data_IF_638534226597
#
_entry.id   IF_638534226597
#
_cell.length_a   1.000
_cell.length_b   1.000
_cell.length_c   1.000
_cell.angle_alpha   90.00
_cell.angle_beta   90.00
_cell.angle_gamma   90.00
#
_symmetry.space_group_name_H-M   'P 1'
#
loop_
_entity.id
_entity.type
_entity.pdbx_description
1 polymer ?
#
# COMPACT_ATOMS: atom_id res chain seq x y z
N UNK A 1 -13.97 -58.27 5.73
CA UNK A 1 -13.92 -57.89 7.03
C UNK A 1 -13.06 -56.37 7.12
N UNK A 2 -11.66 -56.63 6.84
CA UNK A 2 -10.38 -55.87 7.33
C UNK A 2 -10.71 -54.28 6.29
N UNK A 3 -11.32 -54.21 5.38
CA UNK A 3 -11.02 -53.24 4.73
C UNK A 3 -12.47 -52.32 5.01
N UNK A 4 -13.66 -52.59 5.52
CA UNK A 4 -14.79 -52.38 6.04
C UNK A 4 -14.25 -51.30 7.29
N UNK A 5 -13.69 -51.77 8.18
CA UNK A 5 -13.03 -51.56 9.72
C UNK A 5 -12.30 -50.29 8.91
N UNK A 6 -11.33 -49.93 8.12
CA UNK A 6 -10.65 -49.20 7.68
C UNK A 6 -11.23 -47.92 7.14
N UNK A 7 -11.90 -47.94 6.32
CA UNK A 7 -13.15 -46.86 5.54
C UNK A 7 -13.97 -46.27 6.97
N UNK A 8 -14.56 -47.19 7.91
CA UNK A 8 -14.74 -46.48 9.12
C UNK A 8 -14.40 -45.91 10.08
N UNK A 9 -13.38 -45.92 10.03
CA UNK A 9 -12.01 -45.49 11.35
C UNK A 9 -11.54 -44.00 10.51
N UNK A 10 -11.37 -43.97 8.79
CA UNK A 10 -11.87 -42.71 8.19
C UNK A 10 -12.41 -41.90 8.00
N UNK A 11 -13.86 -42.51 8.07
CA UNK A 11 -15.01 -41.44 7.85
C UNK A 11 -14.94 -40.59 9.40
N UNK A 12 -14.54 -41.86 10.48
CA UNK A 12 -15.22 -40.62 12.15
C UNK A 12 -13.82 -40.13 12.19
N UNK A 13 -12.54 -40.39 11.53
CA UNK A 13 -11.91 -39.09 11.61
C UNK A 13 -11.99 -38.21 11.06
N UNK A 14 -12.48 -37.85 9.53
CA UNK A 14 -12.93 -36.89 8.85
C UNK A 14 -14.15 -36.04 10.08
N UNK A 15 -15.19 -36.47 9.77
CA UNK A 15 -16.02 -36.06 10.99
C UNK A 15 -15.50 -35.23 11.86
N UNK A 16 -14.68 -35.82 13.03
CA UNK A 16 -14.22 -35.45 14.02
C UNK A 16 -13.03 -34.09 13.94
N UNK A 17 -12.78 -34.13 12.99
CA UNK A 17 -11.51 -32.89 12.19
C UNK A 17 -12.20 -31.79 12.01
N UNK A 18 -14.02 -32.24 11.32
CA UNK A 18 -14.55 -31.04 10.33
C UNK A 18 -15.29 -30.70 11.89
N UNK A 19 -15.78 -31.26 12.93
CA UNK A 19 -16.01 -30.74 14.33
C UNK A 19 -15.22 -29.68 14.82
N UNK A 20 -14.18 -29.98 15.04
CA UNK A 20 -12.53 -29.42 15.71
C UNK A 20 -12.25 -28.15 15.45
N UNK A 21 -12.83 -28.11 13.58
CA UNK A 21 -12.06 -26.78 13.07
C UNK A 21 -13.52 -25.68 13.12
N UNK A 22 -14.84 -26.73 13.26
CA UNK A 22 -15.76 -25.78 14.05
C UNK A 22 -15.57 -25.30 15.53
N UNK A 23 -15.30 -25.78 15.91
CA UNK A 23 -15.55 -25.74 17.63
C UNK A 23 -14.55 -24.59 17.40
N UNK A 24 -13.77 -24.14 16.91
CA UNK A 24 -12.35 -23.16 17.35
C UNK A 24 -13.12 -21.60 16.56
N UNK A 25 -13.93 -22.21 15.91
CA UNK A 25 -14.49 -20.61 15.61
C UNK A 25 -15.77 -19.92 16.14
N UNK A 26 -15.98 -20.64 16.80
CA UNK A 26 -16.96 -20.49 18.35
C UNK A 26 -16.14 -19.55 19.05
N UNK A 27 -16.45 -17.85 19.52
CA UNK A 27 -16.21 -17.31 20.44
C UNK A 27 -17.50 -17.74 21.76
N UNK A 28 -16.82 -18.29 22.52
CA UNK A 28 -17.70 -18.29 23.64
C UNK A 28 -18.29 -16.88 24.27
N UNK A 29 -19.34 -17.24 24.17
CA UNK A 29 -20.62 -16.43 24.69
C UNK A 29 -19.87 -16.58 26.57
N UNK A 30 -20.18 -14.72 26.72
CA UNK A 30 -19.55 -14.81 28.28
C UNK A 30 -21.10 -14.98 29.20
N UNK A 31 -20.59 -15.49 30.31
CA UNK A 31 -21.98 -15.95 31.34
C UNK A 31 -22.09 -14.31 31.90
N UNK A 32 -23.35 -14.01 31.85
CA UNK A 32 -24.32 -13.03 32.20
C UNK A 32 -23.88 -12.30 33.34
N UNK A 33 -24.11 -11.30 33.37
CA UNK A 33 -24.03 -10.35 34.62
C UNK A 33 -22.66 -10.57 35.92
N UNK A 34 -22.20 -9.13 35.38
CA UNK A 34 -21.25 -8.46 36.18
C UNK A 34 -20.89 -7.09 35.64
N UNK A 35 -21.71 -5.66 36.25
CA UNK A 35 -21.02 -4.39 36.28
C UNK A 35 -19.95 -4.35 36.03
N UNK A 36 -19.62 -3.11 35.37
CA UNK A 36 -18.49 -2.71 35.11
C UNK A 36 -18.23 -1.99 33.43
N UNK A 37 -18.73 -1.78 32.12
CA UNK A 37 -18.88 -1.01 31.05
C UNK A 37 -17.82 -0.03 31.23
N UNK A 38 -16.60 -0.03 31.05
CA UNK A 38 -15.41 1.13 30.79
C UNK A 38 -15.69 1.02 29.22
N UNK A 39 -16.32 1.99 28.81
CA UNK A 39 -16.53 1.83 27.19
C UNK A 39 -15.20 2.52 26.56
N UNK A 40 -14.55 1.42 26.64
CA UNK A 40 -13.42 0.97 25.64
C UNK A 40 -14.17 1.14 24.32
N UNK A 41 -13.90 2.16 23.35
CA UNK A 41 -14.01 1.91 21.90
C UNK A 41 -13.54 1.03 21.86
N UNK A 42 -13.83 0.06 21.15
CA UNK A 42 -13.23 -1.52 20.40
C UNK A 42 -13.17 -0.83 19.30
N UNK A 43 -12.49 -0.03 19.00
CA UNK A 43 -11.93 0.89 17.11
C UNK A 43 -11.99 -0.78 16.71
N UNK A 44 -12.97 -1.44 15.94
CA UNK A 44 -13.44 -2.79 15.32
C UNK A 44 -11.96 -2.14 14.30
N UNK A 45 -10.77 -3.05 14.01
CA UNK A 45 -10.23 -3.02 13.15
C UNK A 45 -10.38 -2.63 12.26
N UNK A 46 -11.30 -1.76 11.56
CA UNK A 46 -11.55 -1.67 10.06
C UNK A 46 -10.27 -1.34 9.18
N UNK A 47 -10.17 -2.92 8.24
CA UNK A 47 -9.16 -2.46 7.10
C UNK A 47 -8.88 -1.16 6.25
N UNK A 48 -7.80 -1.22 5.83
CA UNK A 48 -7.78 0.14 5.12
C UNK A 48 -8.45 0.24 3.89
N UNK A 49 -8.77 -1.12 3.41
CA UNK A 49 -9.62 -1.19 1.96
C UNK A 49 -11.18 -0.99 2.30
N UNK A 50 -11.30 -0.89 3.87
CA UNK A 50 -13.04 -0.77 4.03
C UNK A 50 -13.05 0.84 4.11
N UNK A 51 -12.63 1.60 4.74
CA UNK A 51 -12.19 2.76 4.46
C UNK A 51 -11.79 3.23 3.12
N UNK A 52 -11.03 2.68 2.54
CA UNK A 52 -11.69 3.16 0.97
C UNK A 52 -12.63 2.91 0.23
N UNK A 53 -13.05 2.04 0.36
CA UNK A 53 -14.52 1.38 -0.64
C UNK A 53 -15.63 2.50 0.68
N UNK A 54 -15.79 3.02 1.48
CA UNK A 54 -16.66 3.80 1.89
C UNK A 54 -16.65 5.15 1.74
N UNK A 55 -15.40 5.47 1.38
CA UNK A 55 -15.08 6.97 1.55
C UNK A 55 -13.99 7.34 0.31
N UNK A 56 -13.22 6.72 -0.18
CA UNK A 56 -12.22 7.07 -1.24
C UNK A 56 -12.49 7.00 -2.82
N UNK A 57 -13.48 5.40 -2.92
CA UNK A 57 -13.61 4.79 -4.25
C UNK A 57 -14.51 5.88 -4.74
N UNK A 58 -15.22 6.46 -4.44
CA UNK A 58 -16.40 7.69 -5.06
C UNK A 58 -16.11 8.97 -4.45
N UNK A 59 -14.71 9.00 -4.05
CA UNK A 59 -14.60 10.36 -3.70
C UNK A 59 -14.53 11.47 -4.71
N UNK A 60 -14.42 12.63 -4.93
CA UNK A 60 -14.08 14.11 -5.63
C UNK A 60 -12.92 14.38 -5.57
N UNK A 61 -11.59 13.93 -5.75
CA UNK A 61 -10.01 14.50 -5.91
C UNK A 61 -10.16 15.79 -6.47
N UNK A 62 -9.74 16.71 -5.40
CA UNK A 62 -9.04 18.11 -6.08
C UNK A 62 -7.61 18.17 -6.02
N UNK A 63 -7.22 19.08 -6.63
CA UNK A 63 -5.72 19.04 -6.74
C UNK A 63 -5.72 20.52 -6.46
N UNK A 64 -5.00 20.70 -5.05
CA UNK A 64 -4.73 21.79 -4.28
C UNK A 64 -2.97 22.15 -4.97
N UNK A 65 -2.31 21.60 -5.39
CA UNK A 65 -1.46 21.69 -6.23
C UNK A 65 -1.53 22.44 -7.39
N UNK A 66 -0.18 23.62 -7.24
CA UNK A 66 0.41 24.84 -8.11
C UNK A 66 1.43 23.83 -9.08
N UNK A 67 1.34 24.44 -10.52
CA UNK A 67 2.18 23.99 -11.42
C UNK A 67 3.45 24.13 -11.09
N UNK A 68 4.52 23.44 -11.20
CA UNK A 68 5.95 23.89 -10.92
C UNK A 68 5.97 24.02 -12.46
N UNK A 69 6.65 25.58 -12.51
CA UNK A 69 6.92 25.77 -13.83
C UNK A 69 8.26 27.22 -13.63
N UNK A 70 8.82 27.19 -14.78
CA UNK A 70 10.06 27.88 -14.51
C UNK A 70 9.96 29.69 -14.37
N UNK A 71 10.29 30.39 -13.16
CA UNK A 71 9.95 31.32 -13.19
C UNK A 71 8.91 31.96 -12.46
N UNK A 72 8.10 30.57 -11.75
CA UNK A 72 7.29 30.89 -10.81
C UNK A 72 7.73 31.95 -9.44
N UNK A 73 6.76 32.71 -9.35
CA UNK A 73 6.51 33.46 -8.26
C UNK A 73 7.38 33.08 -6.86
N UNK A 74 8.38 32.97 -6.15
CA UNK A 74 9.17 32.52 -4.88
C UNK A 74 9.47 33.46 -3.55
N UNK A 75 8.83 33.22 -2.22
CA UNK A 75 9.70 34.32 -1.67
C UNK A 75 11.38 34.62 -1.52
N UNK A 76 11.28 35.66 -1.26
CA UNK A 76 12.74 36.89 -0.89
C UNK A 76 13.56 35.94 -0.45
N UNK A 77 13.88 35.04 -0.73
CA UNK A 77 15.14 34.04 0.23
C UNK A 77 15.28 32.37 0.04
N UNK A 78 14.44 32.31 -1.16
CA UNK A 78 14.39 30.41 -1.91
C UNK A 78 15.37 31.48 -3.60
N UNK A 79 15.73 30.11 -3.81
CA UNK A 79 16.60 29.76 -5.08
C UNK A 79 15.46 29.49 -6.14
N UNK A 80 15.34 29.99 -7.38
CA UNK A 80 14.34 29.10 -8.46
C UNK A 80 14.81 27.90 -8.90
N UNK A 81 14.15 27.16 -8.62
CA UNK A 81 14.03 25.61 -9.21
C UNK A 81 15.24 25.32 -10.73
N UNK A 82 15.63 24.56 -10.90
CA UNK A 82 16.55 24.78 -12.28
C UNK A 82 15.57 22.93 -12.61
N UNK A 83 15.48 23.41 -14.04
CA UNK A 83 15.49 22.55 -14.93
C UNK A 83 16.20 21.91 -15.74
N UNK A 84 16.05 20.85 -16.48
CA UNK A 84 17.59 20.12 -17.10
C UNK A 84 17.06 18.88 -17.50
N UNK A 85 18.04 18.44 -18.58
CA UNK A 85 18.25 17.05 -18.38
C UNK A 85 18.25 16.46 -17.43
N UNK A 86 17.90 15.12 -17.41
CA UNK A 86 18.50 14.26 -16.63
C UNK A 86 19.79 13.30 -17.03
N UNK A 87 20.26 13.38 -16.39
CA UNK A 87 21.88 12.22 -16.23
C UNK A 87 21.66 11.17 -15.45
N UNK A 88 22.64 10.16 -16.23
CA UNK A 88 22.66 9.04 -15.26
C UNK A 88 23.91 8.82 -14.31
N UNK A 89 23.35 8.53 -13.03
CA UNK A 89 24.04 9.20 -11.68
C UNK A 89 25.37 8.05 -11.95
N UNK A 90 24.79 6.22 -12.69
CA UNK A 90 25.53 5.42 -12.22
C UNK A 90 25.98 4.83 -13.46
N UNK A 91 26.94 4.22 -14.07
CA UNK A 91 26.94 3.77 -15.56
C UNK A 91 26.50 2.33 -15.36
N UNK A 92 25.32 1.95 -16.62
CA UNK A 92 24.66 0.90 -16.59
C UNK A 92 25.70 0.66 -18.08
N UNK A 93 26.46 -0.73 -18.17
CA UNK A 93 26.91 -1.34 -19.10
C UNK A 93 26.08 -1.29 -20.39
N UNK A 94 26.43 -1.03 -21.25
CA UNK A 94 25.91 -1.24 -22.73
C UNK A 94 24.41 -0.43 -22.82
N UNK A 95 24.18 0.55 -21.91
CA UNK A 95 23.19 1.40 -22.24
C UNK A 95 22.98 3.01 -21.85
N UNK A 96 23.47 3.27 -20.67
CA UNK A 96 24.08 4.79 -20.74
C UNK A 96 25.59 4.83 -19.53
N UNK A 97 26.21 6.08 -20.17
CA UNK A 97 27.75 5.87 -19.60
C UNK A 97 27.22 6.62 -18.02
N UNK A 98 27.34 6.95 -16.79
CA UNK A 98 27.61 7.68 -15.83
C UNK A 98 27.69 9.49 -16.58
N UNK A 99 26.91 10.54 -16.15
CA UNK A 99 27.53 11.31 -16.48
C UNK A 99 26.62 11.50 -17.72
N UNK A 100 25.79 10.75 -18.65
CA UNK A 100 25.06 11.37 -20.20
C UNK A 100 23.71 11.01 -20.14
N UNK A 101 23.43 11.89 -20.45
CA UNK A 101 21.83 12.13 -20.32
C UNK A 101 20.77 11.34 -21.66
N UNK A 102 19.47 11.48 -20.72
CA UNK A 102 18.51 10.25 -21.52
C UNK A 102 18.04 10.93 -22.60
N UNK A 103 18.32 10.33 -24.09
CA UNK A 103 17.64 10.94 -25.31
C UNK A 103 17.10 9.53 -26.29
N UNK A 104 16.16 9.86 -27.13
CA UNK A 104 14.71 8.65 -27.73
C UNK A 104 16.40 8.18 -28.80
N UNK A 105 17.15 8.63 -29.19
CA UNK A 105 17.75 7.88 -30.25
C UNK A 105 18.78 6.79 -29.57
N UNK A 106 19.14 6.96 -28.11
CA UNK A 106 20.32 6.09 -27.52
C UNK A 106 19.36 5.22 -26.33
N UNK A 107 18.28 5.51 -25.54
CA UNK A 107 17.86 4.86 -25.01
C UNK A 107 16.39 4.56 -25.00
N UNK A 108 15.43 5.25 -26.22
CA UNK A 108 14.46 5.21 -26.47
C UNK A 108 13.29 5.66 -25.41
N UNK A 109 13.54 6.72 -24.40
CA UNK A 109 13.17 7.82 -23.64
C UNK A 109 13.94 8.58 -23.68
N UNK A 110 13.30 10.18 -23.13
CA UNK A 110 13.97 11.03 -22.89
C UNK A 110 13.24 11.26 -21.05
N UNK A 111 14.52 11.46 -20.35
CA UNK A 111 13.95 11.93 -18.67
C UNK A 111 14.55 13.34 -18.85
N UNK A 112 13.63 14.27 -18.12
CA UNK A 112 13.89 15.57 -17.19
C UNK A 112 14.25 15.44 -16.10
N UNK A 113 14.83 16.82 -15.39
CA UNK A 113 15.22 16.69 -13.80
C UNK A 113 14.83 17.78 -13.32
N UNK A 114 14.30 18.11 -12.52
CA UNK A 114 14.21 19.06 -11.69
C UNK A 114 14.72 19.38 -10.23
N UNK A 115 15.83 19.92 -10.06
CA UNK A 115 16.34 20.33 -9.32
C UNK A 115 15.56 21.65 -8.04
N UNK A 116 15.11 21.69 -6.94
CA UNK A 116 14.34 21.97 -6.17
C UNK A 116 15.23 22.44 -4.72
N UNK A 117 15.62 23.81 -4.92
CA UNK A 117 15.97 24.72 -3.52
C UNK A 117 15.56 24.20 -2.07
N UNK A 118 14.58 24.01 -2.55
CA UNK A 118 13.33 24.13 -0.98
C UNK A 118 12.90 23.25 -1.39
N UNK A 119 11.58 22.04 -0.85
CA UNK A 119 10.72 21.89 -0.15
C UNK A 119 9.26 22.78 -0.15
N UNK A 120 9.59 24.13 0.18
CA UNK A 120 8.10 24.96 0.81
C UNK A 120 7.71 25.58 -0.96
N UNK A 121 7.18 25.03 -1.88
CA UNK A 121 7.46 25.65 -3.25
C UNK A 121 5.53 26.07 -3.56
#
# INVERSE_FOLDING_TARGET
LLAAMLVFTAANAIISFSAFWASRNTVAEPPAAGTGTSTASTAAARSLWEAYDAHLAEAKYVDLTHAIEPGMPLWDGFSQPKFGAAVARVATPGFIAEGATYGYAAQGFVAGAVSLATDQI
#
